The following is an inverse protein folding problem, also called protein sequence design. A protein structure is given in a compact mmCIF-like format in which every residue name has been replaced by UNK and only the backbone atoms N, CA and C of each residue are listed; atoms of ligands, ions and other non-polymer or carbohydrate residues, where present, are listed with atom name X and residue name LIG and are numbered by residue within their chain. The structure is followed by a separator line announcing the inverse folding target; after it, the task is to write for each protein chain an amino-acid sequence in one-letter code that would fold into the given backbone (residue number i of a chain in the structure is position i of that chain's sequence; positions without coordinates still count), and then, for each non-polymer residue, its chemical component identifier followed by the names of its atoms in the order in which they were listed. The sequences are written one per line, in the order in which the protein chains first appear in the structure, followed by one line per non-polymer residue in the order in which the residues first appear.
data_IF_867624205135
#
_entry.id   IF_867624205135
#
_cell.length_a   1.000
_cell.length_b   1.000
_cell.length_c   1.000
_cell.angle_alpha   90.00
_cell.angle_beta   90.00
_cell.angle_gamma   90.00
#
_symmetry.space_group_name_H-M   'P 1'
#
loop_
_entity.id
_entity.type
_entity.pdbx_description
1 polymer ?
#
# COMPACT_ATOMS: atom_id res chain seq x y z
N UNK A 1 -5.79 -27.93 -6.86
CA UNK A 1 -5.68 -27.38 -4.99
C UNK A 1 -4.51 -26.96 -4.43
N UNK A 2 -3.26 -27.31 -5.02
CA UNK A 2 -1.88 -26.22 -4.82
C UNK A 2 -2.13 -25.14 -5.47
N UNK A 3 -2.27 -24.74 -6.19
CA UNK A 3 -2.60 -23.34 -6.60
C UNK A 3 -3.36 -22.45 -5.69
N UNK A 4 -4.55 -22.66 -5.36
CA UNK A 4 -5.16 -22.27 -4.36
C UNK A 4 -4.52 -22.20 -3.36
N UNK A 5 -4.16 -23.00 -2.63
CA UNK A 5 -3.37 -22.57 -1.10
C UNK A 5 -1.76 -21.48 -1.66
N UNK A 6 -1.58 -21.63 -2.70
CA UNK A 6 -0.88 -20.84 -2.58
C UNK A 6 -0.89 -19.49 -3.22
N UNK A 7 -2.18 -18.49 -3.58
CA UNK A 7 -2.37 -17.74 -3.69
C UNK A 7 -3.26 -17.32 -2.25
N UNK A 8 -3.84 -18.05 -1.60
CA UNK A 8 -4.48 -17.92 -0.32
C UNK A 8 -3.10 -17.16 1.00
N UNK A 9 -2.21 -18.13 0.48
CA UNK A 9 -0.65 -17.80 1.38
C UNK A 9 -0.56 -16.46 1.35
N UNK A 10 -0.55 -16.11 -0.09
CA UNK A 10 -0.05 -14.70 -0.70
C UNK A 10 -0.65 -13.36 -0.41
N UNK A 11 -2.29 -13.80 -0.43
CA UNK A 11 -3.30 -12.68 -0.07
C UNK A 11 -2.77 -12.35 1.48
N UNK A 12 -2.24 -13.39 2.07
CA UNK A 12 -2.41 -12.85 3.71
C UNK A 12 -0.77 -12.25 3.89
N UNK A 13 0.37 -12.62 3.26
CA UNK A 13 1.48 -12.71 3.40
C UNK A 13 2.19 -11.77 2.55
N UNK A 14 1.83 -10.94 1.74
CA UNK A 14 2.46 -10.10 0.57
C UNK A 14 3.45 -9.15 0.85
N UNK A 15 2.58 -8.33 1.85
CA UNK A 15 3.34 -7.37 3.29
C UNK A 15 4.56 -7.67 3.64
N UNK A 16 4.65 -8.59 4.10
CA UNK A 16 6.01 -9.84 4.66
C UNK A 16 6.86 -9.61 3.76
N UNK A 17 6.40 -10.32 2.34
CA UNK A 17 7.19 -10.54 1.32
C UNK A 17 7.85 -9.46 1.12
N UNK A 18 6.83 -8.28 0.77
CA UNK A 18 7.33 -6.89 -0.11
C UNK A 18 8.51 -6.55 1.00
N UNK A 19 8.32 -6.95 2.58
CA UNK A 19 9.49 -5.77 3.54
C UNK A 19 10.55 -6.88 3.26
N UNK A 20 10.39 -8.05 3.24
CA UNK A 20 12.03 -9.01 3.15
C UNK A 20 12.53 -8.68 1.81
N UNK A 21 11.72 -8.16 1.00
CA UNK A 21 12.75 -8.11 0.01
C UNK A 21 13.09 -6.42 -0.44
N UNK A 22 12.40 -5.96 0.58
CA UNK A 22 12.64 -4.46 0.46
C UNK A 22 13.97 -4.41 1.64
N UNK A 23 14.25 -5.12 2.63
CA UNK A 23 15.62 -5.23 3.12
C UNK A 23 16.60 -5.94 2.46
N UNK A 24 16.80 -6.99 1.64
CA UNK A 24 17.97 -7.15 0.57
C UNK A 24 17.86 -6.15 -0.19
N UNK A 25 17.10 -5.16 -1.19
CA UNK A 25 17.12 -4.61 -1.60
C UNK A 25 17.70 -2.84 -0.77
N UNK A 26 17.53 -2.70 0.20
CA UNK A 26 17.92 -1.96 1.09
C UNK A 26 19.55 -2.10 1.73
N UNK A 27 20.09 -3.13 2.11
CA UNK A 27 21.29 -3.61 2.02
C UNK A 27 22.61 -3.75 0.69
N UNK A 28 21.75 -3.54 -0.40
CA UNK A 28 22.14 -3.35 -1.35
C UNK A 28 22.84 -2.01 -2.21
N UNK A 29 21.79 -0.75 -1.39
CA UNK A 29 21.66 -0.05 -1.59
C UNK A 29 22.88 1.01 -0.78
N UNK A 30 22.36 0.64 0.31
CA UNK A 30 23.74 0.97 1.36
C UNK A 30 24.98 0.64 0.71
N UNK A 31 25.18 -0.32 -0.02
CA UNK A 31 26.99 -0.55 -0.60
C UNK A 31 26.92 0.81 -1.62
N UNK A 32 26.16 1.52 -2.61
CA UNK A 32 26.59 1.88 -3.15
C UNK A 32 26.99 3.88 -2.09
N UNK A 33 26.41 3.43 -1.71
CA UNK A 33 26.74 5.22 -0.31
C UNK A 33 26.30 6.45 -1.29
N UNK A 34 27.03 7.55 -0.88
CA UNK A 34 26.59 8.82 -1.55
C UNK A 34 26.42 9.17 -2.97
N UNK A 35 26.39 7.89 -3.66
CA UNK A 35 26.12 8.06 -4.98
C UNK A 35 25.49 7.76 -5.50
N UNK A 36 24.26 7.02 -4.37
CA UNK A 36 22.83 6.72 -4.69
C UNK A 36 22.11 7.91 -4.76
N UNK A 37 22.42 9.14 -4.01
CA UNK A 37 21.52 10.42 -3.54
C UNK A 37 21.57 11.29 -4.73
N UNK A 38 22.19 10.99 -5.97
CA UNK A 38 21.86 11.80 -7.05
C UNK A 38 21.83 11.03 -8.34
N UNK A 39 21.97 9.67 -8.07
CA UNK A 39 21.29 8.69 -8.97
C UNK A 39 19.81 8.47 -9.11
N UNK A 40 19.00 8.49 -10.29
CA UNK A 40 17.69 8.65 -10.54
C UNK A 40 16.56 7.57 -10.06
N UNK A 41 17.80 6.24 -10.34
CA UNK A 41 17.33 5.10 -10.42
C UNK A 41 17.81 4.39 -8.87
N UNK A 42 18.74 5.05 -8.10
CA UNK A 42 19.13 4.35 -6.67
C UNK A 42 17.46 4.81 -5.90
N UNK A 43 17.47 6.05 -6.20
CA UNK A 43 15.94 7.25 -5.18
C UNK A 43 15.11 6.63 -5.92
N UNK A 44 14.82 5.72 -6.78
CA UNK A 44 13.73 4.99 -7.40
C UNK A 44 13.27 3.70 -6.71
N UNK A 45 14.62 3.09 -6.70
CA UNK A 45 14.90 1.61 -6.02
C UNK A 45 14.27 1.98 -4.51
N UNK A 46 14.99 3.39 -3.89
CA UNK A 46 14.58 3.65 -2.08
C UNK A 46 13.37 4.03 -2.07
N UNK A 47 12.47 4.24 -3.15
CA UNK A 47 11.20 5.09 -3.30
C UNK A 47 10.27 3.55 -2.98
N UNK A 48 10.91 2.28 -4.04
CA UNK A 48 10.12 0.89 -3.63
C UNK A 48 10.23 0.80 -2.76
N UNK A 49 11.62 0.75 -1.74
CA UNK A 49 11.55 0.18 -0.63
C UNK A 49 10.95 0.93 0.39
N UNK A 50 10.67 2.30 0.14
CA UNK A 50 9.81 3.47 1.16
C UNK A 50 8.52 2.73 1.30
N UNK A 51 7.97 2.57 -0.19
CA UNK A 51 6.65 1.93 -0.44
C UNK A 51 6.38 0.44 0.47
N UNK A 52 6.92 -0.56 0.11
CA UNK A 52 7.51 -1.90 1.05
C UNK A 52 7.34 -2.02 2.54
N UNK A 53 8.23 -1.11 2.93
CA UNK A 53 7.92 -0.43 4.57
C UNK A 53 6.33 0.37 4.97
N UNK A 54 6.07 1.15 3.87
CA UNK A 54 4.86 1.58 4.45
C UNK A 54 3.37 0.58 4.32
N UNK A 55 3.50 -0.65 3.40
CA UNK A 55 2.81 -1.25 3.05
C UNK A 55 2.83 -2.25 4.45
N UNK A 56 4.02 -2.38 5.14
CA UNK A 56 4.11 -3.69 6.12
C UNK A 56 3.69 -2.50 7.31
N UNK A 57 3.91 -1.09 7.30
CA UNK A 57 2.91 -0.54 9.03
C UNK A 57 1.65 -0.34 8.53
N UNK A 58 1.11 -0.76 6.96
CA UNK A 58 -0.39 -0.72 7.11
C UNK A 58 -1.19 -2.02 7.34
N UNK A 59 -0.31 -3.28 7.11
CA UNK A 59 -0.86 -4.36 7.19
C UNK A 59 -0.52 -5.53 8.02
N UNK A 60 0.08 -4.62 8.62
CA UNK A 60 1.91 -5.89 9.59
C UNK A 60 1.66 -4.75 11.00
N UNK A 61 2.38 -4.03 11.02
CA UNK A 61 2.53 -3.37 12.15
C UNK A 61 2.64 -1.99 11.74
N UNK A 62 1.65 -1.41 12.86
CA UNK A 62 0.98 -1.67 13.73
C UNK A 62 -0.38 -2.24 12.68
N UNK A 63 -0.77 -2.24 11.28
CA UNK A 63 -1.41 -3.37 10.75
C UNK A 63 -2.57 -3.06 10.32
N UNK A 64 -3.81 -2.48 11.15
CA UNK A 64 -4.59 -1.76 11.06
C UNK A 64 -5.21 -0.73 10.49
N UNK A 65 -5.04 -0.16 9.49
CA UNK A 65 -5.19 0.25 8.03
C UNK A 65 -6.25 -0.09 7.43
N UNK A 66 -6.78 -1.67 7.50
CA UNK A 66 -7.75 -1.66 7.14
C UNK A 66 -9.10 -1.76 7.75
N UNK A 67 -8.72 -1.81 9.23
CA UNK A 67 -10.29 -1.22 9.96
C UNK A 67 -10.15 -0.10 9.46
N UNK A 68 -9.43 1.09 10.06
CA UNK A 68 -9.22 2.18 9.42
C UNK A 68 -9.74 2.83 8.35
N UNK A 69 -9.64 2.27 7.36
CA UNK A 69 -9.87 2.77 6.01
C UNK A 69 -11.29 2.21 5.85
N UNK A 70 -11.79 0.83 6.24
CA UNK A 70 -13.08 -0.11 6.12
C UNK A 70 -14.52 0.92 6.93
N UNK A 71 -13.48 1.42 8.25
CA UNK A 71 -14.67 1.30 9.78
C UNK A 71 -14.22 2.87 9.62
N UNK A 72 -13.28 3.24 9.92
CA UNK A 72 -13.08 4.65 10.36
C UNK A 72 -13.34 6.13 9.06
N UNK A 73 -13.21 5.29 7.52
CA UNK A 73 -13.45 6.36 6.65
C UNK A 73 -14.63 6.07 6.05
N UNK A 74 -14.31 4.69 5.58
CA UNK A 74 -15.80 4.57 4.62
C UNK A 74 -16.99 4.30 5.61
N UNK A 75 -16.99 4.21 6.87
CA UNK A 75 -18.27 3.99 7.60
C UNK A 75 -18.40 2.11 7.44
N UNK A 76 -17.99 1.52 6.89
CA UNK A 76 -19.15 0.47 6.82
C UNK A 76 -19.30 -0.38 7.61
N UNK A 77 -20.22 -1.25 7.26
CA UNK A 77 -21.20 -2.45 7.94
C UNK A 77 -20.84 -3.40 8.05
N UNK A 78 -19.42 -3.77 7.05
CA UNK A 78 -19.01 -5.25 7.14
C UNK A 78 -17.73 -4.53 6.94
N UNK A 79 -16.64 -4.02 7.79
CA UNK A 79 -15.63 -3.38 7.93
C UNK A 79 -14.20 -4.78 7.87
N UNK A 80 -14.80 -6.06 8.22
CA UNK A 80 -13.48 -6.96 7.92
C UNK A 80 -13.29 -7.47 6.37
N UNK A 81 -14.27 -7.10 5.44
CA UNK A 81 -14.73 -7.46 4.12
C UNK A 81 -14.80 -6.28 2.90
N UNK A 82 -15.21 -5.24 3.69
CA UNK A 82 -15.74 -4.51 2.51
C UNK A 82 -15.41 -2.71 3.15
N UNK A 83 -15.15 -1.68 2.09
CA UNK A 83 -14.52 -2.24 0.89
C UNK A 83 -13.30 -2.48 0.68
N UNK A 84 -12.26 -2.37 1.66
CA UNK A 84 -11.36 -3.23 1.14
C UNK A 84 -11.18 -4.96 1.70
N UNK A 85 -10.85 -5.96 1.42
CA UNK A 85 -10.65 -7.11 1.73
C UNK A 85 -9.43 -7.62 1.36
N UNK A 86 -8.52 -8.65 1.74
CA UNK A 86 -7.48 -9.25 1.53
C UNK A 86 -7.27 -9.49 0.21
N UNK A 87 -8.22 -9.37 -0.63
CA UNK A 87 -8.07 -9.68 -2.40
C UNK A 87 -7.76 -8.33 -2.75
N UNK A 88 -8.75 -7.14 -2.96
CA UNK A 88 -8.67 -6.04 -2.97
C UNK A 88 -7.22 -5.35 -2.66
N UNK A 89 -6.79 -5.46 -1.56
CA UNK A 89 -5.52 -5.38 -1.07
C UNK A 89 -4.57 -5.68 -1.97
N UNK A 90 -4.47 -6.88 -2.26
CA UNK A 90 -3.25 -7.28 -3.10
C UNK A 90 -3.37 -6.71 -4.21
N UNK A 91 -4.61 -6.61 -5.02
CA UNK A 91 -4.82 -6.08 -6.69
C UNK A 91 -4.37 -4.94 -6.40
N UNK A 92 -4.60 -3.88 -5.48
CA UNK A 92 -4.27 -2.38 -5.26
C UNK A 92 -2.14 -2.45 -5.36
N UNK A 93 -2.24 -2.84 -4.10
CA UNK A 93 -0.71 -2.66 -3.54
C UNK A 93 0.18 -3.80 -4.54
N UNK A 94 0.02 -4.84 -5.21
CA UNK A 94 1.03 -5.45 -5.82
C UNK A 94 0.86 -5.27 -7.61
N UNK A 95 -0.39 -5.89 -7.88
CA UNK A 95 -0.85 -5.40 -9.01
C UNK A 95 -0.95 -4.21 -10.15
N UNK A 96 -1.28 -3.09 -8.85
CA UNK A 96 -1.35 -1.63 -8.95
C UNK A 96 -0.29 -0.69 -9.41
N UNK A 97 -0.07 -0.70 -8.23
CA UNK A 97 1.40 0.00 -7.13
C UNK A 97 2.72 -0.47 -7.56
N UNK A 98 2.75 -1.82 -7.75
CA UNK A 98 4.50 -2.28 -7.64
C UNK A 98 4.61 -1.85 -9.35
N UNK A 99 4.31 -2.16 -10.48
CA UNK A 99 4.37 -1.39 -11.75
C UNK A 99 4.53 0.24 -11.68
N UNK A 100 3.76 0.56 -10.93
CA UNK A 100 4.15 1.96 -11.16
C UNK A 100 5.27 2.44 -10.15
N UNK A 101 5.67 1.93 -9.17
CA UNK A 101 6.55 2.16 -8.74
C UNK A 101 8.28 1.74 -9.54
N UNK A 102 8.25 0.26 -9.82
CA UNK A 102 9.23 -0.18 -11.07
C UNK A 102 9.22 0.01 -12.26
N UNK A 103 8.14 0.71 -12.69
CA UNK A 103 8.64 1.31 -13.97
C UNK A 103 9.71 2.53 -14.31
N UNK A 104 9.95 3.23 -13.64
CA UNK A 104 11.07 4.78 -13.01
C UNK A 104 12.60 3.81 -13.18
N UNK A 105 12.70 2.40 -12.28
CA UNK A 105 13.42 2.00 -11.91
C UNK A 105 14.35 0.94 -13.17
N UNK A 106 13.30 0.75 -14.06
CA UNK A 106 13.60 0.08 -15.30
C UNK A 106 13.78 1.37 -16.34
N UNK A 107 13.31 2.20 -16.67
CA UNK A 107 13.22 3.70 -17.33
C UNK A 107 13.79 5.02 -16.58
N UNK A 108 15.02 4.62 -15.76
CA UNK A 108 15.49 5.92 -14.91
C UNK A 108 15.56 7.20 -16.01
N UNK A 109 15.75 7.34 -17.41
CA UNK A 109 16.14 8.27 -18.05
C UNK A 109 14.94 8.95 -18.49
N UNK A 110 13.94 8.52 -18.43
CA UNK A 110 12.61 8.94 -18.79
C UNK A 110 11.60 9.76 -17.64
N UNK A 111 12.20 10.91 -17.45
CA UNK A 111 11.86 12.20 -16.29
C UNK A 111 10.60 12.18 -15.74
N UNK A 112 9.56 12.20 -16.58
CA UNK A 112 8.25 12.27 -16.32
C UNK A 112 7.68 11.31 -15.54
N UNK A 113 8.33 9.82 -16.25
CA UNK A 113 7.75 8.81 -15.62
C UNK A 113 8.07 8.05 -13.88
N UNK A 114 9.52 9.33 -13.39
CA UNK A 114 9.63 8.90 -12.18
C UNK A 114 8.55 9.68 -10.78
N UNK A 115 8.69 11.11 -11.44
CA UNK A 115 7.90 12.05 -11.10
C UNK A 115 6.96 11.62 -10.21
N UNK A 116 5.80 10.69 -10.78
CA UNK A 116 4.52 10.45 -10.35
C UNK A 116 4.68 9.53 -9.08
N UNK A 117 4.87 8.21 -8.72
CA UNK A 117 5.38 7.74 -7.84
C UNK A 117 6.25 8.62 -6.55
N UNK A 118 6.81 9.37 -6.58
CA UNK A 118 7.55 10.28 -5.92
C UNK A 118 6.77 11.31 -5.28
N UNK A 119 6.01 12.13 -5.93
CA UNK A 119 4.80 12.50 -5.60
C UNK A 119 3.62 12.39 -4.99
N UNK A 120 3.03 11.15 -4.63
CA UNK A 120 2.23 10.06 -4.70
C UNK A 120 2.93 9.64 -3.15
N UNK A 121 3.87 9.47 -2.96
CA UNK A 121 4.97 8.92 -1.59
C UNK A 121 4.97 10.33 -0.44
N UNK A 122 5.20 11.51 -1.22
CA UNK A 122 5.19 12.99 -0.66
C UNK A 122 3.69 12.85 -0.20
N UNK A 123 2.49 12.72 -1.38
CA UNK A 123 1.13 13.14 -0.88
C UNK A 123 0.95 11.71 0.38
N UNK A 124 1.22 10.80 0.62
CA UNK A 124 0.79 9.73 1.53
C UNK A 124 0.86 10.80 3.20
N UNK A 125 2.21 11.53 3.09
CA UNK A 125 2.34 12.07 4.54
C UNK A 125 1.29 13.06 4.92
N UNK A 126 0.54 14.08 3.98
CA UNK A 126 -0.87 14.28 3.81
C UNK A 126 -1.79 13.69 3.88
N UNK A 127 -1.93 12.10 3.91
CA UNK A 127 -3.52 11.42 3.37
C UNK A 127 -3.04 10.92 5.07
N UNK A 128 -1.74 9.97 5.32
CA UNK A 128 -1.68 9.42 6.39
C UNK A 128 -1.42 10.35 7.50
N UNK A 129 -1.47 11.51 7.62
CA UNK A 129 -0.72 12.08 8.24
C UNK A 129 -1.88 13.50 9.25
N UNK A 130 -2.87 13.55 8.20
CA UNK A 130 -4.16 14.55 7.98
C UNK A 130 -5.30 14.13 8.28
N UNK A 131 -5.54 13.86 6.66
CA UNK A 131 -7.04 13.47 6.15
C UNK A 131 -7.36 12.01 6.50
N UNK A 132 -6.89 11.20 6.79
CA UNK A 132 -7.20 10.03 7.12
C UNK A 132 -7.73 10.21 8.66
N UNK A 133 -6.71 10.38 9.42
CA UNK A 133 -6.83 10.75 10.74
C UNK A 133 -8.20 11.50 10.60
N UNK A 134 -8.31 12.49 10.21
CA UNK A 134 -9.12 13.87 10.37
C UNK A 134 -10.98 13.09 10.20
N UNK A 135 -11.20 12.31 8.57
CA UNK A 135 -11.96 11.38 9.04
C UNK A 135 -12.26 10.33 9.74
N UNK A 136 -11.60 9.78 10.12
CA UNK A 136 -11.81 8.85 10.87
C UNK A 136 -12.13 9.23 12.29
N UNK A 137 -11.27 10.40 12.73
CA UNK A 137 -11.19 10.84 14.36
C UNK A 137 -10.41 10.13 14.66
N UNK A 138 -9.36 9.99 14.11
CA UNK A 138 -7.76 9.34 14.96
C UNK A 138 -6.79 9.73 15.18
N UNK A 139 -5.74 9.75 16.42
CA UNK A 139 -4.87 10.43 15.93
C UNK A 139 -3.39 10.22 15.10
N UNK A 140 -3.86 8.88 14.65
CA UNK A 140 -2.71 7.92 13.92
C UNK A 140 -3.57 7.41 12.90
N UNK A 141 -2.65 7.07 11.63
CA UNK A 141 -3.21 6.25 10.69
C UNK A 141 -1.91 5.55 10.20
N UNK A 142 -1.76 3.82 9.96
CA UNK A 142 -0.85 3.38 9.69
C UNK A 142 -0.56 3.45 8.08
N UNK A 143 0.90 3.70 8.03
CA UNK A 143 1.53 4.23 6.88
C UNK A 143 2.37 5.63 6.92
N UNK A 144 1.28 6.38 7.96
CA UNK A 144 2.83 7.75 7.79
C UNK A 144 3.94 7.68 8.84
N UNK A 145 4.66 6.98 9.39
CA UNK A 145 5.56 6.78 9.72
C UNK A 145 6.45 6.64 8.66
N UNK A 146 6.34 5.64 7.73
CA UNK A 146 6.83 5.56 6.50
C UNK A 146 6.93 6.93 5.48
N UNK A 147 5.43 7.57 5.71
CA UNK A 147 5.63 8.34 4.57
C UNK A 147 6.33 9.73 5.38
N UNK A 148 6.15 10.01 6.35
CA UNK A 148 7.12 11.24 6.83
C UNK A 148 8.81 11.13 6.60
N UNK A 149 8.93 9.66 7.28
CA UNK A 149 10.42 9.60 7.29
C UNK A 149 11.01 9.00 6.04
N UNK A 150 10.47 8.19 5.29
CA UNK A 150 11.17 7.62 3.91
C UNK A 150 10.67 8.24 2.44
N UNK A 151 9.29 8.19 2.47
CA UNK A 151 8.60 8.91 1.12
C UNK A 151 8.72 10.59 0.43
N UNK A 152 9.14 11.24 2.12
CA UNK A 152 9.54 12.37 1.70
C UNK A 152 11.06 13.08 1.72
N UNK A 153 11.56 12.36 2.70
CA UNK A 153 13.30 12.83 2.61
C UNK A 153 13.28 12.62 1.11
N UNK A 154 13.19 11.11 0.42
CA UNK A 154 13.62 10.41 -0.72
C UNK A 154 13.02 11.22 -1.74
N UNK A 155 11.78 11.73 -1.56
CA UNK A 155 11.14 12.26 -2.67
C UNK A 155 11.65 13.88 -2.71
N UNK A 156 11.92 14.58 -1.71
CA UNK A 156 12.93 15.83 -1.97
C UNK A 156 14.66 15.84 -2.46
N UNK A 157 14.50 13.95 -2.39
CA UNK A 157 16.23 14.00 -2.97
C UNK A 157 16.22 13.98 -4.07
N UNK A 158 15.16 12.99 -4.78
CA UNK A 158 14.81 12.83 -6.09
C UNK A 158 14.60 13.67 -6.99
N UNK A 159 13.64 14.97 -6.60
CA UNK A 159 13.34 16.07 -7.22
C UNK A 159 14.38 17.38 -7.38
N UNK A 160 15.15 17.09 -6.07
CA UNK A 160 16.61 17.93 -6.41
C UNK A 160 17.71 17.62 -7.20
N UNK A 161 18.31 15.62 -7.26
CA UNK A 161 18.72 14.91 -8.07
C UNK A 161 18.00 15.28 -9.97
N UNK A 162 16.93 15.25 -9.89
CA UNK A 162 16.35 15.77 -11.31
C UNK A 162 16.06 16.98 -11.79
N UNK A 163 16.69 17.91 -10.81
CA UNK A 163 16.68 19.53 -11.10
C UNK A 163 18.18 19.75 -11.32
N UNK A 164 19.33 18.53 -10.91
CA UNK A 164 20.58 19.19 -10.95
C UNK A 164 20.91 18.71 -12.69
N UNK A 165 20.11 17.88 -13.35
CA UNK A 165 19.79 17.52 -14.55
C UNK A 165 19.49 18.61 -15.78
N UNK A 166 19.42 19.80 -15.02
CA UNK A 166 18.57 20.86 -15.62
C UNK A 166 16.93 21.12 -14.79
N UNK A 167 16.33 22.35 -15.42
CA UNK A 167 15.19 22.65 -14.94
C UNK A 167 14.21 21.14 -15.44
N UNK A 168 12.47 20.95 -14.60
CA UNK A 168 12.44 20.40 -14.93
C UNK A 168 10.86 21.55 -15.77
N UNK A 169 11.21 20.70 -17.06
CA UNK A 169 10.26 21.79 -17.96
C UNK A 169 8.40 21.27 -17.55
N UNK A 170 7.69 21.75 -18.37
CA UNK A 170 5.49 22.27 -18.20
C UNK A 170 6.03 20.66 -18.85
N UNK A 171 6.10 20.12 -19.44
CA UNK A 171 5.46 19.16 -20.43
C UNK A 171 6.49 17.67 -19.21
N UNK A 172 7.24 17.51 -18.88
CA UNK A 172 7.71 17.08 -17.67
C UNK A 172 6.22 16.92 -16.67
N UNK A 173 6.33 18.21 -16.06
CA UNK A 173 5.09 18.09 -14.93
C UNK A 173 3.81 17.76 -15.11
N UNK A 174 3.28 18.47 -16.32
CA UNK A 174 2.26 17.63 -17.35
C UNK A 174 2.20 16.55 -16.99
N UNK A 175 2.84 15.50 -17.85
CA UNK A 175 2.61 14.45 -18.07
C UNK A 175 2.89 13.31 -16.62
N UNK A 176 3.75 13.71 -15.63
CA UNK A 176 3.61 12.96 -14.08
C UNK A 176 2.34 13.70 -13.18
N UNK A 177 1.47 15.04 -13.45
CA UNK A 177 0.44 15.35 -13.34
C UNK A 177 -1.01 14.33 -13.33
N UNK A 178 -0.52 14.27 -14.94
CA UNK A 178 -1.64 12.84 -15.82
C UNK A 178 -1.48 12.04 -15.45
N UNK A 179 -0.39 11.05 -15.30
CA UNK A 179 0.10 9.74 -14.81
C UNK A 179 -0.43 9.47 -13.25
N UNK A 180 -0.52 10.68 -12.77
CA UNK A 180 -0.32 10.22 -11.22
C UNK A 180 -2.01 10.25 -11.38
N UNK A 181 -2.38 11.14 -11.61
CA UNK A 181 -4.55 11.16 -11.36
C UNK A 181 -4.55 10.24 -11.94
N UNK A 182 -4.28 9.38 -13.37
CA UNK A 182 -4.73 8.19 -13.53
C UNK A 182 -4.35 7.10 -12.96
N UNK A 183 -3.43 6.96 -12.10
CA UNK A 183 -2.96 5.57 -11.26
C UNK A 183 -3.93 6.24 -9.84
N UNK A 184 -4.40 7.75 -9.35
CA UNK A 184 -5.59 7.48 -8.48
C UNK A 184 -6.57 7.60 -8.36
N UNK A 185 -6.82 7.53 -9.86
CA UNK A 185 -8.71 6.96 -10.49
C UNK A 185 -8.81 5.65 -10.20
N UNK A 186 -7.27 4.85 -10.95
CA UNK A 186 -7.66 3.47 -10.69
C UNK A 186 -7.48 2.91 -9.43
N UNK A 187 -7.01 3.49 -8.61
CA UNK A 187 -6.59 3.16 -6.99
C UNK A 187 -8.17 3.62 -6.72
N UNK A 188 -8.44 4.89 -6.86
CA UNK A 188 -10.24 4.90 -5.96
C UNK A 188 -11.54 4.08 -6.69
N UNK A 189 -11.22 3.77 -8.06
CA UNK A 189 -12.12 3.12 -9.20
C UNK A 189 -11.90 1.10 -8.18
N UNK A 190 -10.76 1.02 -8.05
CA UNK A 190 -10.66 -0.24 -7.64
C UNK A 190 -11.34 -0.64 -6.27
N UNK A 191 -10.82 0.47 -5.82
CA UNK A 191 -11.47 0.31 -4.04
C UNK A 191 -12.24 0.27 -4.18
N UNK A 192 -13.61 1.28 -4.83
CA UNK A 192 -14.90 1.49 -4.48
C UNK A 192 -15.57 0.42 -5.39
N UNK A 193 -15.27 0.06 -6.66
CA UNK A 193 -16.08 -0.74 -7.22
C UNK A 193 -15.76 -2.07 -7.62
N UNK A 194 -14.79 -2.22 -7.42
CA UNK A 194 -14.39 -3.71 -7.42
C UNK A 194 -14.80 -4.57 -6.24
N UNK A 195 -15.50 -4.52 -5.63
CA UNK A 195 -15.91 -5.21 -4.44
C UNK A 195 -16.75 -5.92 -3.79
N UNK A 196 -16.79 -7.23 -3.62
CA UNK A 196 -18.06 -7.75 -3.49
C UNK A 196 -17.95 -7.42 -1.68
N UNK A 197 -19.09 -7.11 -1.00
CA UNK A 197 -19.78 -7.19 0.44
C UNK A 197 -19.04 -8.80 0.69
N UNK A 198 -19.77 -9.82 0.25
CA UNK A 198 -19.53 -10.72 0.87
C UNK A 198 -18.35 -11.97 0.50
N UNK A 199 -16.97 -11.25 0.01
CA UNK A 199 -15.63 -11.43 -0.19
C UNK A 199 -15.33 -12.75 1.07
N UNK A 200 -15.65 -13.90 0.33
CA UNK A 200 -14.55 -14.66 1.28
C UNK A 200 -13.09 -13.96 1.91
N UNK A 201 -12.65 -13.29 1.92
CA UNK A 201 -10.98 -12.84 1.77
C UNK A 201 -10.95 -11.60 3.04
N UNK A 202 -11.67 -11.76 3.97
CA UNK A 202 -11.89 -10.97 5.13
C UNK A 202 -10.51 -10.74 5.59
N UNK A 203 -10.34 -9.73 6.69
CA UNK A 203 -9.39 -9.29 7.28
C UNK A 203 -9.39 -10.04 8.56
N UNK A 204 -8.40 -10.16 9.31
CA UNK A 204 -8.10 -10.90 10.87
C UNK A 204 -8.86 -9.63 11.70
N UNK A 205 -9.56 -9.89 12.67
CA UNK A 205 -10.30 -8.66 13.86
C UNK A 205 -9.00 -7.91 13.91
N UNK A 206 -7.45 -8.61 14.31
CA UNK A 206 -6.82 -7.81 14.67
C UNK A 206 -6.14 -6.45 13.88
N UNK A 207 -6.54 -6.55 12.95
CA UNK A 207 -6.11 -5.53 11.54
C UNK A 207 -7.36 -4.70 11.65
N UNK A 208 -8.24 -4.77 12.71
CA UNK A 208 -9.29 -3.87 13.24
C UNK A 208 -9.09 -2.45 13.65
N UNK A 209 -7.90 -2.77 14.41
CA UNK A 209 -7.36 -1.85 15.48
C UNK A 209 -8.30 -1.20 16.60
N UNK A 210 -8.40 -0.06 15.99
CA UNK A 210 -9.37 0.88 17.50
C UNK A 210 -10.73 0.59 17.48
N UNK A 211 -11.09 -0.26 15.95
CA UNK A 211 -12.34 -0.69 15.82
C UNK A 211 -12.53 -2.24 15.54
N UNK A 212 -12.08 -2.70 16.74
CA UNK A 212 -12.29 -4.10 17.12
C UNK A 212 -13.55 -4.71 17.75
N UNK A 213 -14.11 -3.73 18.36
CA UNK A 213 -15.13 -4.09 19.03
C UNK A 213 -16.35 -3.20 18.79
N UNK A 214 -16.05 -2.64 17.45
CA UNK A 214 -17.49 -2.13 16.59
C UNK A 214 -17.68 -3.30 15.46
N UNK A 215 -16.94 -4.64 15.35
CA UNK A 215 -16.86 -5.20 14.16
C UNK A 215 -18.28 -6.27 15.05
N UNK A 216 -19.12 -6.78 14.03
CA UNK A 216 -20.76 -8.13 14.51
C UNK A 216 -19.67 -9.03 14.57
N UNK A 217 -19.71 -9.83 16.08
CA UNK A 217 -19.36 -10.99 15.92
C UNK A 217 -19.35 -12.23 14.97
N UNK A 218 -17.96 -12.29 14.38
CA UNK A 218 -17.99 -13.50 13.10
C UNK A 218 -17.99 -14.92 13.66
N UNK A 219 -19.49 -15.64 13.52
CA UNK A 219 -19.23 -16.85 14.15
C UNK A 219 -18.17 -17.41 14.16
N UNK A 220 -16.98 -18.01 15.09
CA UNK A 220 -15.98 -19.06 15.41
C UNK A 220 -16.04 -19.94 14.01
N UNK A 221 -15.28 -20.14 12.77
CA UNK A 221 -15.69 -21.07 11.84
C UNK A 221 -15.53 -22.72 12.42
N UNK A 222 -15.73 -22.87 14.07
CA UNK A 222 -15.17 -23.89 15.01
C UNK A 222 -16.63 -24.60 15.36
N UNK A 223 -17.77 -24.15 14.40
CA UNK A 223 -19.01 -24.80 15.12
C UNK A 223 -19.60 -25.18 13.32
N UNK A 224 -18.90 -26.05 12.66
CA UNK A 224 -19.88 -27.04 11.58
C UNK A 224 -20.59 -27.71 12.25
N UNK A 225 -21.55 -28.02 12.27
CA UNK A 225 -22.89 -28.70 12.75
C UNK A 225 -22.45 -30.53 12.20
N UNK A 226 -21.88 -31.04 13.80
CA UNK A 226 -21.97 -32.44 13.29
C UNK A 226 -23.08 -33.37 12.46
N UNK A 227 -22.90 -33.66 11.78
CA UNK A 227 -23.48 -34.29 10.83
C UNK A 227 -24.46 -35.43 11.89
N UNK A 228 -25.40 -35.50 12.09
CA UNK A 228 -26.06 -36.31 12.80
C UNK A 228 -26.21 -37.95 12.11
N UNK A 229 -25.51 -38.71 12.60
CA UNK A 229 -25.45 -40.04 12.12
C UNK A 229 -26.64 -40.87 12.36
N UNK A 230 -27.94 -41.09 12.08
CA UNK A 230 -28.70 -41.77 12.10
C UNK A 230 -28.62 -43.27 11.26
N UNK A 231 -28.30 -43.73 12.30
CA UNK A 231 -28.56 -45.44 12.02
C UNK A 231 -30.20 -45.50 11.63
N UNK A 232 -30.02 -45.99 10.50
CA UNK A 232 -31.20 -46.92 10.65
C UNK A 232 -30.90 -47.84 9.24
#
# INVERSE_FOLDING_TARGET
MESTRALDFYRKQWPRVGALLAMVLAGISVLGGRKNLTNLRALSVMNAIALAVHQYEEYVDPGYFPGHANRGVMKSDQPLNYPLNRQSSLCINTALAYPFYIAPILFPAIKWLGLPPILFGIAQAVDHGIVLPGIARTKYSPGFLAAILLHVPIGITYIRALRTQGPIDRNTWTKSIVVMAIFLIGLVTTFVRGLDKNSPYAFDAEQMGPYRGETPDVPSATTAPKANSHNH
#
